data_IF_772327956606
#
_entry.id   IF_772327956606
#
_cell.length_a   1.000
_cell.length_b   1.000
_cell.length_c   1.000
_cell.angle_alpha   90.00
_cell.angle_beta   90.00
_cell.angle_gamma   90.00
#
_symmetry.space_group_name_H-M   'P 1'
#
loop_
_entity.id
_entity.type
_entity.pdbx_description
1 polymer ?
#
# COMPACT_ATOMS: atom_id res chain seq x y z
N UNK A 1 38.98 13.35 -9.94
CA UNK A 1 37.70 13.78 -10.18
C UNK A 1 36.45 12.43 -9.53
N UNK A 2 36.48 12.40 -8.45
CA UNK A 2 35.45 11.16 -8.02
C UNK A 2 33.77 11.45 -8.82
N UNK A 3 33.99 10.29 -9.58
CA UNK A 3 31.82 10.38 -9.82
C UNK A 3 31.80 8.87 -9.11
N UNK A 4 30.92 9.31 -7.83
CA UNK A 4 30.17 8.47 -6.89
C UNK A 4 29.36 8.20 -7.40
N UNK A 5 28.65 6.80 -8.31
CA UNK A 5 27.87 6.23 -9.29
C UNK A 5 26.97 6.05 -7.42
N UNK A 6 25.91 6.80 -6.99
CA UNK A 6 25.21 6.18 -6.05
C UNK A 6 24.34 5.27 -6.96
N UNK A 7 24.58 3.65 -7.12
CA UNK A 7 23.76 2.69 -7.60
C UNK A 7 22.20 3.10 -7.03
N UNK A 8 21.13 3.05 -7.15
CA UNK A 8 19.75 2.92 -7.09
C UNK A 8 20.04 1.93 -6.67
N UNK A 9 19.65 1.25 -5.41
CA UNK A 9 19.11 -0.41 -4.97
C UNK A 9 17.56 -0.88 -5.52
N UNK A 10 17.76 -1.23 -6.69
CA UNK A 10 16.48 -2.34 -6.86
C UNK A 10 16.31 -2.74 -5.72
N UNK A 11 15.43 -2.55 -5.20
CA UNK A 11 14.40 -4.14 -4.14
C UNK A 11 13.64 -4.37 -5.44
N UNK A 12 14.35 -6.01 -5.61
CA UNK A 12 13.15 -6.94 -6.30
C UNK A 12 11.77 -7.08 -5.34
N UNK A 13 10.81 -6.71 -6.33
CA UNK A 13 9.34 -6.90 -6.22
C UNK A 13 9.43 -8.45 -5.61
N UNK A 14 9.80 -9.10 -4.78
CA UNK A 14 9.05 -10.68 -4.85
C UNK A 14 7.52 -10.52 -5.16
N UNK A 15 7.20 -10.98 -5.67
CA UNK A 15 5.46 -11.19 -6.02
C UNK A 15 5.36 -12.31 -4.38
N UNK A 16 4.12 -11.52 -3.92
CA UNK A 16 4.12 -12.22 -2.05
C UNK A 16 2.54 -12.61 -2.77
N UNK A 17 2.86 -14.25 -2.94
CA UNK A 17 1.93 -15.04 -3.25
C UNK A 17 0.83 -15.60 -2.36
N UNK A 18 0.17 -14.65 -2.35
CA UNK A 18 -1.13 -15.79 -0.79
C UNK A 18 -0.85 -16.96 -1.02
N UNK A 19 0.32 -17.45 -0.32
CA UNK A 19 0.27 -19.11 -0.19
C UNK A 19 0.50 -19.51 0.92
N UNK A 20 -0.73 -20.26 1.88
CA UNK A 20 -0.76 -20.27 2.58
C UNK A 20 0.00 -20.24 3.89
N UNK A 21 0.19 -20.11 5.12
CA UNK A 21 0.10 -20.36 6.79
C UNK A 21 -0.43 -19.30 7.61
N UNK A 22 -1.84 -19.70 8.27
CA UNK A 22 -2.41 -18.90 9.18
C UNK A 22 -3.62 -18.66 8.42
N UNK A 23 -4.67 -19.20 8.96
CA UNK A 23 -6.28 -18.39 8.51
C UNK A 23 -6.66 -17.77 9.41
N UNK A 24 -6.15 -16.55 9.13
CA UNK A 24 -6.78 -14.99 10.00
C UNK A 24 -8.22 -15.03 9.49
N UNK A 25 -9.62 -15.65 9.89
CA UNK A 25 -10.91 -15.58 9.98
C UNK A 25 -11.12 -13.62 10.49
N UNK A 26 -11.58 -13.42 9.75
CA UNK A 26 -12.93 -11.72 9.74
C UNK A 26 -13.41 -11.74 8.40
N UNK A 27 -14.03 -12.88 7.79
CA UNK A 27 -14.97 -12.44 6.81
C UNK A 27 -16.09 -11.48 6.95
N UNK A 28 -15.79 -10.73 7.57
CA UNK A 28 -17.17 -9.66 7.99
C UNK A 28 -16.66 -7.92 7.55
N UNK A 29 -15.79 -8.06 6.68
CA UNK A 29 -15.21 -6.59 6.31
C UNK A 29 -14.51 -5.69 7.33
N UNK A 30 -14.16 -6.32 8.62
CA UNK A 30 -13.11 -5.65 9.25
C UNK A 30 -12.08 -5.89 8.81
N UNK A 31 -10.67 -4.81 9.45
CA UNK A 31 -10.13 -5.12 9.81
C UNK A 31 -8.92 -5.94 10.17
N UNK A 32 -8.29 -6.93 8.87
CA UNK A 32 -7.32 -7.73 9.16
C UNK A 32 -5.86 -7.95 9.20
N UNK A 33 -5.16 -8.48 9.80
CA UNK A 33 -3.90 -8.34 9.96
C UNK A 33 -2.90 -8.92 9.62
N UNK A 34 -1.52 -9.33 8.79
CA UNK A 34 -0.85 -9.66 8.36
C UNK A 34 0.72 -10.00 8.39
N UNK A 35 1.48 -10.84 7.98
CA UNK A 35 2.71 -10.54 7.77
C UNK A 35 4.00 -11.25 8.90
N UNK A 36 4.92 -11.45 9.31
CA UNK A 36 5.94 -12.10 10.00
C UNK A 36 6.20 -11.19 11.08
N UNK A 37 6.46 -9.57 11.16
CA UNK A 37 6.13 -8.95 12.09
C UNK A 37 5.13 -8.84 13.09
N UNK A 38 5.29 -8.13 14.49
CA UNK A 38 3.65 -7.71 15.56
C UNK A 38 2.99 -6.74 15.08
N UNK A 39 1.70 -7.22 14.42
CA UNK A 39 0.55 -6.50 13.63
C UNK A 39 -0.37 -6.46 15.23
N UNK A 40 -0.72 -4.80 15.64
CA UNK A 40 -1.91 -5.50 16.74
C UNK A 40 -3.29 -4.30 16.32
N UNK A 41 -4.04 -5.00 15.87
CA UNK A 41 -5.27 -4.51 15.67
C UNK A 41 -6.09 -3.35 16.85
N UNK A 42 -5.66 -2.18 16.56
CA UNK A 42 -5.96 -0.97 17.79
C UNK A 42 -7.64 -0.20 17.72
N UNK A 43 -7.79 -0.64 16.88
CA UNK A 43 -9.15 -0.46 16.66
C UNK A 43 -10.28 -0.45 15.38
N UNK A 44 -11.15 -0.19 15.09
CA UNK A 44 -11.93 -0.60 13.58
C UNK A 44 -11.47 -0.50 12.51
N UNK A 45 -10.26 0.64 12.19
CA UNK A 45 -9.76 1.23 11.42
C UNK A 45 -8.19 1.21 11.55
N UNK A 46 -8.04 1.00 12.69
CA UNK A 46 -6.35 1.11 13.07
C UNK A 46 -5.68 0.23 13.47
N UNK A 47 -4.06 -0.01 13.55
CA UNK A 47 -2.90 -1.05 13.78
C UNK A 47 -2.55 -0.45 14.18
N UNK A 48 -1.24 -0.80 14.77
CA UNK A 48 -0.18 -0.57 15.21
C UNK A 48 1.02 -2.09 14.39
N UNK A 49 1.87 -1.93 13.61
CA UNK A 49 2.97 -2.70 13.50
C UNK A 49 4.55 -2.49 13.44
N UNK A 50 5.46 -3.34 14.32
CA UNK A 50 6.32 -3.85 15.01
C UNK A 50 6.81 -4.83 13.90
N UNK A 51 8.20 -4.40 13.44
CA UNK A 51 9.12 -5.23 12.72
C UNK A 51 10.19 -5.06 12.91
N UNK A 52 10.90 -6.57 13.39
CA UNK A 52 12.70 -6.16 13.47
C UNK A 52 13.16 -6.53 12.24
N UNK A 53 14.30 -6.55 11.85
CA UNK A 53 14.73 -7.07 11.00
C UNK A 53 14.46 -8.14 10.12
N UNK A 54 14.05 -7.87 8.43
CA UNK A 54 13.85 -8.85 7.68
C UNK A 54 12.35 -9.23 8.09
N UNK A 55 11.35 -8.76 8.98
CA UNK A 55 10.32 -8.79 8.90
C UNK A 55 9.26 -7.80 8.46
N UNK A 56 8.02 -8.26 8.22
CA UNK A 56 6.66 -7.26 7.55
C UNK A 56 5.70 -7.66 8.05
N UNK A 57 5.39 -6.30 8.29
CA UNK A 57 3.63 -6.66 8.89
C UNK A 57 2.81 -5.43 7.82
N UNK A 58 1.44 -5.96 8.29
CA UNK A 58 0.13 -5.15 7.35
C UNK A 58 -0.61 -5.23 7.41
N UNK A 59 -1.78 -4.59 6.92
CA UNK A 59 -3.42 -5.13 7.58
C UNK A 59 -4.25 -4.74 6.33
N UNK A 60 -5.35 -5.52 6.23
CA UNK A 60 -6.17 -5.27 4.88
C UNK A 60 -7.80 -5.28 5.63
N UNK A 61 -8.60 -5.05 4.66
CA UNK A 61 -9.80 -4.83 4.95
C UNK A 61 -10.42 -5.66 3.54
N UNK A 62 -11.11 -6.92 4.27
CA UNK A 62 -11.33 -7.98 3.20
C UNK A 62 -13.30 -7.84 2.56
N UNK A 63 -13.40 -6.31 1.82
CA UNK A 63 -14.30 -5.43 1.62
C UNK A 63 -14.26 -5.83 0.11
N UNK A 64 -15.09 -6.02 -0.88
CA UNK A 64 -14.47 -6.29 -2.54
C UNK A 64 -15.67 -4.80 -2.68
N UNK A 65 -16.10 -3.88 -2.06
CA UNK A 65 -16.63 -2.82 -2.37
C UNK A 65 -16.10 -2.37 -3.38
N UNK A 66 -14.72 -2.29 -3.84
CA UNK A 66 -13.58 -1.48 -4.32
C UNK A 66 -13.32 -2.11 -5.84
N UNK A 67 -13.37 -3.65 -5.88
CA UNK A 67 -13.32 -4.32 -6.72
C UNK A 67 -13.75 -4.06 -7.84
N UNK A 68 -12.87 -4.13 -9.30
CA UNK A 68 -13.70 -3.97 -10.35
C UNK A 68 -13.58 -2.18 -10.53
N UNK A 69 -13.80 -1.28 -10.04
CA UNK A 69 -13.93 0.09 -9.89
C UNK A 69 -12.30 0.58 -11.18
N UNK A 70 -13.17 1.44 -11.55
CA UNK A 70 -11.96 2.62 -12.02
C UNK A 70 -10.79 3.18 -11.56
N UNK A 71 -9.78 3.47 -11.97
CA UNK A 71 -8.74 3.98 -11.26
C UNK A 71 -9.34 5.62 -10.53
N UNK A 72 -9.93 6.55 -11.41
CA UNK A 72 -10.65 7.70 -10.90
C UNK A 72 -11.85 7.50 -10.23
N UNK A 73 -12.51 6.56 -9.89
CA UNK A 73 -13.45 6.08 -9.05
C UNK A 73 -12.93 5.74 -7.90
N UNK A 74 -12.43 6.03 -7.50
CA UNK A 74 -11.92 5.01 -5.96
C UNK A 74 -11.20 6.04 -5.51
N UNK A 75 -11.34 6.21 -3.89
CA UNK A 75 -10.79 6.63 -3.09
C UNK A 75 -10.57 5.80 -1.71
N UNK A 76 -8.69 6.09 -1.69
CA UNK A 76 -7.93 5.60 -0.45
C UNK A 76 -7.20 5.68 0.09
N UNK A 77 -7.30 5.74 1.46
CA UNK A 77 -6.25 6.30 2.36
C UNK A 77 -6.12 5.73 3.71
N UNK A 78 -5.14 6.48 4.00
CA UNK A 78 -4.62 6.06 5.76
C UNK A 78 -4.17 7.02 6.10
N UNK A 79 -4.05 7.35 7.79
CA UNK A 79 -3.04 8.39 8.52
C UNK A 79 -1.95 7.11 8.44
N UNK A 80 -0.60 7.73 8.40
CA UNK A 80 0.47 7.05 8.32
C UNK A 80 0.94 7.40 10.32
N UNK A 81 1.84 6.95 10.78
CA UNK A 81 2.16 7.23 12.36
C UNK A 81 3.51 6.45 12.54
N UNK A 82 4.55 7.20 13.21
CA UNK A 82 4.98 6.30 13.75
C UNK A 82 6.86 6.49 12.65
N UNK A 83 7.24 5.52 12.50
CA UNK A 83 8.45 5.34 11.65
C UNK A 83 8.39 5.50 10.20
N UNK A 84 9.02 6.17 9.38
CA UNK A 84 8.51 6.41 7.55
C UNK A 84 10.08 6.27 7.32
N UNK A 85 10.42 5.14 6.73
CA UNK A 85 11.28 4.85 6.10
C UNK A 85 11.19 3.59 5.38
N UNK A 86 12.17 2.90 3.85
CA UNK A 86 12.06 1.71 3.36
C UNK A 86 10.79 2.06 2.09
N UNK A 87 10.31 3.01 2.45
CA UNK A 87 8.73 2.76 1.48
C UNK A 87 7.87 2.36 2.50
N UNK A 88 7.87 2.28 3.70
CA UNK A 88 6.99 2.01 4.18
C UNK A 88 6.30 3.42 5.57
N UNK A 89 5.24 3.37 5.84
CA UNK A 89 4.07 2.05 5.26
C UNK A 89 3.20 2.33 4.27
N UNK A 90 2.77 1.78 3.29
CA UNK A 90 2.53 1.89 2.27
C UNK A 90 1.06 1.29 1.81
N UNK A 91 -0.03 1.98 0.96
CA UNK A 91 -0.60 1.20 0.46
C UNK A 91 -0.64 0.79 -1.07
N UNK A 92 -1.00 0.02 -1.10
CA UNK A 92 -0.50 -1.33 -2.04
C UNK A 92 -1.73 -1.50 -2.80
N UNK A 93 -2.18 -1.17 -4.07
CA UNK A 93 -3.20 -1.16 -4.76
C UNK A 93 -3.08 -1.91 -6.19
N UNK A 94 -3.85 -3.62 -5.92
CA UNK A 94 -3.94 -4.35 -6.90
C UNK A 94 -4.53 -3.69 -8.51
N UNK A 95 -3.89 -3.58 -9.66
CA UNK A 95 -4.55 -2.88 -10.88
C UNK A 95 -4.66 -3.89 -12.16
N UNK A 96 -5.67 -3.96 -12.17
CA UNK A 96 -5.77 -4.53 -13.56
C UNK A 96 -6.01 -3.23 -14.57
N UNK A 97 -4.76 -3.54 -15.47
CA UNK A 97 -4.58 -2.88 -17.23
C UNK A 97 -5.31 -3.32 -18.32
N UNK A 98 -5.92 -4.36 -18.09
CA UNK A 98 -6.68 -4.83 -19.53
C UNK A 98 -8.11 -4.56 -19.52
N UNK A 99 -8.70 -4.07 -18.44
CA UNK A 99 -9.74 -3.20 -18.36
C UNK A 99 -11.22 -4.04 -18.10
N UNK A 100 -10.82 -5.11 -17.69
CA UNK A 100 -12.01 -6.50 -17.40
C UNK A 100 -10.79 -7.53 -16.40
N UNK A 101 -11.86 -8.27 -15.50
CA UNK A 101 -11.57 -9.12 -14.83
C UNK A 101 -10.79 -9.39 -13.84
N UNK A 102 -10.03 -10.37 -13.28
CA UNK A 102 -9.13 -10.19 -11.69
C UNK A 102 -7.94 -10.67 -12.06
N UNK A 103 -7.09 -10.51 -13.21
CA UNK A 103 -5.63 -10.66 -13.46
C UNK A 103 -4.79 -9.02 -12.46
N UNK A 104 -4.16 -9.52 -11.79
CA UNK A 104 -3.21 -8.41 -11.15
C UNK A 104 -2.22 -8.01 -12.57
N UNK A 105 -1.65 -7.37 -13.25
CA UNK A 105 -0.89 -6.34 -13.78
C UNK A 105 0.32 -6.33 -13.27
N UNK A 106 -0.08 -5.31 -11.56
CA UNK A 106 0.90 -5.20 -10.56
C UNK A 106 0.39 -4.61 -9.72
N UNK A 107 0.85 -3.77 -8.58
CA UNK A 107 0.67 -3.21 -7.56
C UNK A 107 0.84 -1.93 -7.92
N UNK A 108 0.29 -0.91 -7.46
CA UNK A 108 0.48 0.66 -7.45
C UNK A 108 0.70 0.95 -6.13
N UNK A 109 1.75 1.53 -6.12
CA UNK A 109 1.87 2.02 -4.16
C UNK A 109 2.04 3.38 -4.17
N UNK A 110 1.39 3.82 -3.00
CA UNK A 110 1.71 5.50 -2.34
C UNK A 110 1.78 4.86 -0.89
N UNK A 111 3.10 5.67 -1.01
CA UNK A 111 4.00 5.39 0.16
C UNK A 111 3.79 6.87 1.33
N UNK A 112 3.79 6.73 2.73
CA UNK A 112 4.24 8.00 3.48
C UNK A 112 4.84 9.02 3.05
N UNK A 113 6.51 8.03 2.71
CA UNK A 113 7.41 9.43 2.83
C UNK A 113 6.91 10.19 0.94
N UNK A 114 6.53 9.24 0.04
CA UNK A 114 5.80 9.61 -1.04
C UNK A 114 5.18 10.74 -0.95
N UNK A 115 4.20 10.97 -0.08
CA UNK A 115 3.71 11.71 0.34
C UNK A 115 3.85 13.24 1.24
N UNK A 116 5.42 13.41 1.54
CA UNK A 116 5.90 14.05 2.37
C UNK A 116 6.29 13.50 3.79
N UNK A 117 5.70 12.27 4.18
CA UNK A 117 5.65 11.91 5.82
C UNK A 117 7.32 11.88 6.24
N UNK A 118 7.38 12.03 7.56
CA UNK A 118 8.44 12.12 8.12
C UNK A 118 8.29 11.06 9.73
N UNK A 119 9.33 10.42 9.75
CA UNK A 119 9.35 9.70 11.15
C UNK A 119 8.96 10.63 12.77
N UNK A 120 7.84 10.32 13.33
CA UNK A 120 7.39 10.61 14.45
C UNK A 120 6.09 11.92 14.25
N UNK A 121 6.05 12.15 13.19
CA UNK A 121 4.70 12.73 11.72
C UNK A 121 3.78 11.89 12.01
N UNK A 122 2.54 12.65 11.65
CA UNK A 122 1.55 12.22 11.20
C UNK A 122 1.41 12.38 9.90
N UNK A 123 1.37 11.48 8.74
CA UNK A 123 0.68 11.91 7.39
C UNK A 123 -0.46 11.30 7.16
N UNK A 124 -1.07 11.91 6.50
CA UNK A 124 -2.42 11.31 4.99
C UNK A 124 -1.72 10.73 3.65
N UNK A 125 -1.96 9.21 3.57
CA UNK A 125 -1.36 8.69 2.38
C UNK A 125 -2.78 8.83 2.04
N UNK A 126 -3.02 9.34 0.26
CA UNK A 126 -4.52 9.78 0.26
C UNK A 126 -4.43 9.42 -1.91
N UNK A 127 -5.14 8.93 -2.46
CA UNK A 127 -4.94 8.58 -3.73
C UNK A 127 -6.01 10.09 -4.14
N UNK A 128 -6.29 10.68 -3.43
CA UNK A 128 -7.03 12.20 -3.40
C UNK A 128 -5.99 13.40 -3.25
N UNK A 129 -4.93 12.82 -2.70
CA UNK A 129 -4.05 13.50 -2.71
C UNK A 129 -2.96 14.50 -3.93
N UNK A 130 -2.91 15.84 -4.46
CA UNK A 130 -1.77 15.70 -5.26
C UNK A 130 -0.39 15.99 -5.17
N UNK A 131 0.00 15.30 -3.93
CA UNK A 131 1.30 15.52 -2.69
C UNK A 131 1.90 13.91 -2.86
N UNK A 132 0.71 13.10 -2.86
CA UNK A 132 0.98 11.84 -3.21
C UNK A 132 1.99 11.50 -4.31
N UNK A 133 2.78 10.99 -4.47
CA UNK A 133 3.40 10.39 -5.67
C UNK A 133 3.32 8.93 -5.77
N UNK A 134 2.97 8.15 -6.80
CA UNK A 134 2.67 6.89 -7.04
C UNK A 134 3.52 6.03 -7.78
N UNK A 135 3.81 4.63 -7.18
CA UNK A 135 4.93 4.09 -8.33
C UNK A 135 3.84 3.10 -8.39
N UNK A 136 4.07 2.73 -10.08
CA UNK A 136 3.30 1.27 -10.74
C UNK A 136 4.61 1.45 -11.82
N UNK A 137 4.52 0.14 -12.29
CA UNK A 137 5.35 -1.08 -13.25
C UNK A 137 6.75 -0.28 -12.85
N UNK A 138 7.83 0.39 -12.06
CA UNK A 138 8.62 1.21 -12.20
C UNK A 138 8.38 2.42 -12.46
N UNK A 139 7.60 2.80 -12.79
CA UNK A 139 6.99 4.71 -13.22
C UNK A 139 6.45 5.49 -12.04
N UNK A 140 7.05 6.16 -11.41
CA UNK A 140 6.87 7.57 -10.56
C UNK A 140 5.95 8.09 -11.32
N UNK A 141 4.68 8.60 -11.10
CA UNK A 141 3.59 9.49 -10.97
C UNK A 141 3.48 10.70 -10.44
N UNK A 142 3.75 11.58 -10.59
CA UNK A 142 3.48 12.72 -9.71
C UNK A 142 2.14 12.73 -8.53
N UNK A 143 1.02 11.58 -9.23
CA UNK A 143 -0.31 11.68 -8.34
C UNK A 143 -1.22 10.80 -8.83
N UNK A 144 -2.05 10.46 -7.99
CA UNK A 144 -3.12 9.11 -8.48
C UNK A 144 -3.81 9.46 -9.72
N UNK A 145 -4.13 10.74 -9.90
CA UNK A 145 -4.87 11.05 -10.71
C UNK A 145 -3.88 11.22 -12.47
N UNK A 146 -2.80 11.46 -11.99
CA UNK A 146 -2.19 11.32 -12.92
C UNK A 146 -1.57 9.73 -13.78
N UNK A 147 -1.98 9.16 -12.78
CA UNK A 147 -1.72 7.12 -13.16
C UNK A 147 -3.12 7.05 -13.58
N UNK A 148 -4.36 7.46 -13.40
CA UNK A 148 -5.42 7.07 -14.17
C UNK A 148 -5.65 7.98 -15.36
N UNK A 149 -4.74 9.04 -15.57
CA UNK A 149 -4.60 9.62 -17.03
C UNK A 149 -3.69 8.74 -17.91
N UNK A 150 -3.14 7.84 -17.38
CA UNK A 150 -2.22 7.10 -17.99
C UNK A 150 -2.54 5.83 -18.66
N UNK A 151 -3.69 5.41 -17.17
CA UNK A 151 -4.40 4.03 -17.70
C UNK A 151 -6.06 4.14 -17.65
N UNK A 152 -6.58 4.83 -18.62
CA UNK A 152 -7.76 5.66 -18.34
C UNK A 152 -8.72 3.86 -18.56
N UNK A 153 -8.67 2.98 -18.86
CA UNK A 153 -9.36 1.83 -18.39
C UNK A 153 -8.88 0.79 -17.41
N UNK A 154 -7.90 1.05 -16.81
CA UNK A 154 -7.49 0.47 -15.80
C UNK A 154 -8.76 0.56 -14.80
N UNK A 155 -8.50 -0.88 -14.03
CA UNK A 155 -9.16 -0.68 -12.79
C UNK A 155 -8.65 -1.66 -11.53
N UNK A 156 -9.08 -1.10 -10.17
CA UNK A 156 -8.81 -2.47 -9.25
C UNK A 156 -8.90 -3.51 -9.50
N UNK A 157 -8.01 -4.50 -9.66
CA UNK A 157 -8.48 -5.71 -10.16
C UNK A 157 -9.06 -6.18 -9.19
N UNK A 158 -10.13 -7.01 -10.03
CA UNK A 158 -11.50 -7.78 -10.01
C UNK A 158 -11.44 -8.74 -8.68
N UNK A 159 -11.85 -9.13 -7.53
CA UNK A 159 -11.60 -9.95 -6.80
C UNK A 159 -10.66 -9.79 -5.73
N UNK A 160 -9.58 -8.64 -6.05
CA UNK A 160 -8.35 -8.39 -5.21
C UNK A 160 -8.67 -7.24 -4.21
N UNK A 161 -7.90 -7.44 -3.05
CA UNK A 161 -8.23 -6.34 -2.41
C UNK A 161 -6.55 -5.40 -2.02
N UNK A 162 -6.85 -3.96 -1.95
CA UNK A 162 -5.85 -3.00 -1.50
C UNK A 162 -5.78 -3.26 0.04
N UNK A 163 -4.30 -3.29 0.41
CA UNK A 163 -3.81 -3.38 1.56
C UNK A 163 -2.74 -2.73 1.97
N UNK A 164 -2.56 -2.16 3.45
CA UNK A 164 -1.61 -1.23 3.74
C UNK A 164 0.00 -2.15 4.34
N UNK A 165 0.93 -1.91 3.75
CA UNK A 165 2.33 -2.63 4.31
C UNK A 165 3.69 -1.56 5.25
N UNK A 166 3.91 -2.14 5.82
CA UNK A 166 5.28 -1.56 6.59
C UNK A 166 6.01 -2.98 6.52
N UNK A 167 7.34 -2.61 5.17
CA UNK A 167 8.35 -3.84 4.49
C UNK A 167 9.40 -2.83 4.19
N UNK A 168 10.63 -3.32 4.12
CA UNK A 168 11.55 -2.88 3.70
C UNK A 168 12.45 -2.49 5.12
N UNK A 169 12.12 -2.16 6.22
CA UNK A 169 13.36 -1.72 7.42
C UNK A 169 12.55 -2.14 8.71
N UNK A 170 12.83 -2.27 9.61
CA UNK A 170 12.74 -2.61 11.22
C UNK A 170 12.41 -0.99 11.00
N UNK A 171 11.40 -1.14 12.54
CA UNK A 171 10.49 -0.02 12.92
C UNK A 171 9.14 -0.44 13.71
N UNK A 172 8.61 0.96 14.13
CA UNK A 172 7.30 0.88 14.72
C UNK A 172 6.61 1.44 13.73
N UNK A 173 5.38 1.48 13.37
CA UNK A 173 4.65 1.70 12.24
C UNK A 173 3.46 1.61 13.17
N UNK A 174 2.17 3.12 12.48
CA UNK A 174 1.18 3.31 12.56
C UNK A 174 0.02 3.51 11.76
N UNK A 175 -1.10 3.01 11.53
CA UNK A 175 -2.20 3.69 10.72
C UNK A 175 -3.38 3.36 11.19
N UNK A 176 -4.17 4.90 10.78
CA UNK A 176 -5.65 4.77 11.15
C UNK A 176 -6.15 5.53 10.04
N UNK A 177 -7.46 5.22 9.86
CA UNK A 177 -8.45 6.21 9.73
C UNK A 177 -8.18 5.59 7.99
N UNK A 178 -8.72 4.76 8.25
CA UNK A 178 -8.19 3.83 7.02
C UNK A 178 -9.75 3.88 6.05
N UNK A 179 -9.38 4.49 5.14
CA UNK A 179 -10.46 4.78 4.08
C UNK A 179 -10.84 3.81 2.64
N UNK A 180 -11.80 2.77 2.54
CA UNK A 180 -11.82 2.21 0.93
C UNK A 180 -13.59 2.73 0.81
N UNK A 181 -13.46 3.65 -0.23
CA UNK A 181 -14.58 3.77 -0.88
C UNK A 181 -14.50 3.81 -2.58
#
# INVERSE_FOLDING_TARGET
>A
MKRLLMGFMVAAVAAIGFGGAGAFAGANGQLQAFGTGTVTITGADSATIVNASGQFGGVYIQSKSQSGMLLNAVTFSFVSGGDVTGGAPRFSIPINTDGGGGSVAGYAFIDAAGCGGKSGGATTVSTSSSLCHVNFLSVDYPNWAALALAFPTARVAQGHFPFIIADGSAGSYAVSSIVLT
#
